data_IF_190112764867
#
_entry.id   IF_190112764867
#
_cell.length_a   1.000
_cell.length_b   1.000
_cell.length_c   1.000
_cell.angle_alpha   90.00
_cell.angle_beta   90.00
_cell.angle_gamma   90.00
#
_symmetry.space_group_name_H-M   'P 1'
#
loop_
_entity.id
_entity.type
_entity.pdbx_description
1 polymer ?
#
# COMPACT_ATOMS: atom_id res chain seq x y z
N UNK A 1 -14.18 14.90 -10.88
CA UNK A 1 -13.58 15.70 -9.71
C UNK A 1 -12.27 14.42 -9.33
N UNK A 2 -11.41 15.38 -8.62
CA UNK A 2 -10.12 15.00 -8.31
C UNK A 2 -10.07 15.37 -6.66
N UNK A 3 -9.40 14.34 -5.90
CA UNK A 3 -9.33 14.18 -4.75
C UNK A 3 -7.82 14.02 -4.24
N UNK A 4 -7.55 14.58 -3.80
CA UNK A 4 -6.19 14.46 -3.05
C UNK A 4 -6.43 14.49 -1.51
N UNK A 5 -5.41 13.60 -0.82
CA UNK A 5 -5.60 13.29 0.63
C UNK A 5 -4.23 13.63 0.91
N UNK A 6 -3.46 14.26 2.03
CA UNK A 6 -2.46 14.65 2.93
C UNK A 6 -1.39 13.47 3.34
N UNK A 7 -0.04 13.37 3.38
CA UNK A 7 0.46 12.02 3.47
C UNK A 7 0.70 11.73 5.10
N UNK A 8 -0.50 12.21 5.55
CA UNK A 8 -0.56 11.95 7.42
C UNK A 8 -2.00 11.05 6.99
N UNK A 9 -3.16 11.39 5.96
CA UNK A 9 -4.26 10.41 6.04
C UNK A 9 -4.41 8.92 6.02
N UNK A 10 -4.82 8.60 6.97
CA UNK A 10 -5.03 7.54 7.11
C UNK A 10 -4.84 6.40 5.49
N UNK A 11 -5.92 6.57 4.34
CA UNK A 11 -5.62 6.03 2.97
C UNK A 11 -4.21 6.53 2.56
N UNK A 12 -3.67 7.10 2.54
CA UNK A 12 -2.10 7.99 2.29
C UNK A 12 -1.15 6.75 2.96
N UNK A 13 -1.60 6.55 4.26
CA UNK A 13 -0.45 5.67 4.78
C UNK A 13 -0.61 4.04 4.44
N UNK A 14 -1.89 3.65 4.14
CA UNK A 14 -2.28 2.27 3.71
C UNK A 14 -1.71 2.41 2.83
N UNK A 15 -1.38 2.86 1.90
CA UNK A 15 -0.93 2.61 0.39
C UNK A 15 0.47 3.00 0.42
N UNK A 16 1.37 3.14 1.47
CA UNK A 16 2.42 3.20 1.72
C UNK A 16 3.22 1.81 2.01
N UNK A 17 1.93 1.28 2.89
CA UNK A 17 2.30 0.26 4.01
C UNK A 17 1.68 -0.97 3.16
N UNK A 18 0.78 -0.82 2.16
CA UNK A 18 1.22 -1.79 1.02
C UNK A 18 1.92 -1.62 0.11
N UNK A 19 3.02 -0.97 -0.46
CA UNK A 19 3.61 -0.59 -0.92
C UNK A 19 5.02 -1.41 -0.62
N UNK A 20 5.28 -0.99 0.97
CA UNK A 20 5.94 -1.99 1.14
C UNK A 20 6.15 -3.18 1.64
N UNK A 21 4.92 -3.81 2.08
CA UNK A 21 4.47 -5.05 1.73
C UNK A 21 4.73 -5.58 0.44
N UNK A 22 4.33 -5.18 -0.70
CA UNK A 22 4.92 -5.50 -2.36
C UNK A 22 6.63 -5.78 -2.12
N UNK A 23 7.08 -4.68 -1.90
CA UNK A 23 8.42 -4.63 -2.03
C UNK A 23 9.41 -6.10 -1.37
N UNK A 24 8.68 -6.32 -0.12
CA UNK A 24 8.84 -7.24 0.69
C UNK A 24 8.91 -8.34 -0.18
N UNK A 25 7.72 -8.50 -0.77
CA UNK A 25 7.50 -9.81 -1.89
C UNK A 25 8.58 -9.85 -2.74
N UNK A 26 8.86 -8.86 -3.22
CA UNK A 26 10.11 -8.67 -4.72
C UNK A 26 11.34 -8.58 -3.88
N UNK A 27 11.84 -8.71 -2.37
CA UNK A 27 12.90 -9.24 -2.30
C UNK A 27 13.12 -10.52 -1.73
N UNK A 28 12.00 -11.01 -1.67
CA UNK A 28 11.62 -12.78 -1.23
C UNK A 28 11.60 -13.55 -2.25
N UNK A 29 11.02 -13.62 -3.36
CA UNK A 29 11.10 -13.98 -4.23
C UNK A 29 11.24 -13.14 -6.11
N UNK A 30 12.05 -14.11 -7.26
CA UNK A 30 11.83 -12.66 -8.29
C UNK A 30 10.20 -13.15 -8.90
N UNK A 31 9.53 -11.81 -9.35
CA UNK A 31 8.35 -11.46 -10.04
C UNK A 31 7.31 -12.90 -9.31
N UNK A 32 7.07 -12.19 -7.55
CA UNK A 32 6.43 -12.80 -7.45
C UNK A 32 4.63 -12.59 -8.08
N UNK A 33 4.17 -13.39 -7.06
CA UNK A 33 2.07 -12.87 -7.42
C UNK A 33 2.12 -12.09 -5.61
N UNK A 34 1.22 -11.18 -5.87
CA UNK A 34 1.02 -10.42 -4.65
C UNK A 34 -0.30 -9.49 -4.71
N UNK A 35 -0.77 -9.75 -3.99
CA UNK A 35 -1.82 -8.80 -3.64
C UNK A 35 -1.87 -8.57 -2.39
N UNK A 36 -2.19 -7.19 -2.16
CA UNK A 36 -2.18 -6.66 -0.13
C UNK A 36 -3.12 -5.57 -0.57
N UNK A 37 -4.10 -6.04 0.86
CA UNK A 37 -5.10 -5.00 1.18
C UNK A 37 -4.96 -4.40 2.70
N UNK A 38 -4.82 -3.14 2.59
CA UNK A 38 -4.51 -3.05 3.56
C UNK A 38 -5.51 -1.35 4.25
N UNK A 39 -6.47 -1.78 5.55
CA UNK A 39 -7.25 -0.71 6.12
C UNK A 39 -6.63 -0.26 7.53
N UNK A 40 -6.33 1.46 7.73
CA UNK A 40 -6.47 1.99 8.76
C UNK A 40 -7.53 2.19 9.52
N UNK A 41 -7.92 2.33 10.81
CA UNK A 41 -8.61 2.58 11.44
C UNK A 41 -8.50 2.22 12.60
N UNK A 42 -9.01 3.41 13.89
CA UNK A 42 -8.92 3.36 14.98
C UNK A 42 -7.93 2.44 15.83
N UNK A 43 -6.83 3.07 15.38
CA UNK A 43 -5.48 2.22 15.85
C UNK A 43 -4.86 0.75 15.38
N UNK A 44 -5.39 0.26 14.32
CA UNK A 44 -4.96 -0.53 13.87
C UNK A 44 -4.67 -1.02 12.16
N UNK A 45 -3.91 -1.75 11.84
CA UNK A 45 -3.60 -1.57 10.76
C UNK A 45 -3.97 -3.29 10.39
N UNK A 46 -5.00 -3.43 9.60
CA UNK A 46 -5.52 -4.60 8.68
C UNK A 46 -5.04 -5.36 7.74
N UNK A 47 -4.35 -5.98 7.05
CA UNK A 47 -3.21 -6.45 6.25
C UNK A 47 -3.82 -7.81 5.88
N UNK A 48 -4.45 -7.94 4.78
CA UNK A 48 -4.72 -9.15 4.23
C UNK A 48 -3.73 -9.58 2.84
N UNK A 49 -3.07 -10.30 3.07
CA UNK A 49 -1.68 -10.56 1.67
C UNK A 49 -1.81 -11.92 1.55
N UNK A 50 -2.34 -12.10 0.14
CA UNK A 50 -1.98 -13.26 -0.92
C UNK A 50 -0.75 -13.41 -1.55
N UNK A 51 0.05 -13.76 -1.65
CA UNK A 51 1.04 -14.18 -2.08
C UNK A 51 2.13 -15.65 -2.39
N UNK A 52 2.39 -15.54 -3.05
CA UNK A 52 3.18 -16.86 -3.82
C UNK A 52 4.99 -16.79 -2.86
N UNK A 53 5.10 -15.86 -2.94
CA UNK A 53 6.26 -15.43 -1.62
C UNK A 53 6.21 -15.77 -0.65
N UNK A 54 7.43 -15.86 0.01
CA UNK A 54 7.56 -16.68 1.28
C UNK A 54 7.68 -15.14 2.42
N UNK A 55 6.80 -14.84 2.58
CA UNK A 55 6.56 -13.43 3.66
C UNK A 55 6.75 -13.73 5.05
N UNK A 56 7.31 -13.07 6.26
CA UNK A 56 7.37 -13.58 7.30
C UNK A 56 6.96 -12.78 8.05
N UNK A 57 5.60 -12.94 8.97
CA UNK A 57 4.46 -11.95 9.29
C UNK A 57 5.57 -10.76 10.29
N UNK A 58 6.26 -11.01 10.75
CA UNK A 58 7.28 -10.11 11.90
C UNK A 58 7.84 -9.15 10.81
N UNK A 59 8.32 -9.54 9.39
CA UNK A 59 8.98 -8.72 8.58
C UNK A 59 8.10 -7.59 8.05
N UNK A 60 6.78 -8.37 7.59
CA UNK A 60 5.30 -7.24 7.63
C UNK A 60 5.05 -6.44 8.56
N UNK A 61 4.82 -7.08 9.89
CA UNK A 61 4.78 -6.05 11.25
C UNK A 61 5.42 -4.59 11.67
N UNK A 62 7.23 -5.27 10.90
CA UNK A 62 7.76 -4.18 10.94
C UNK A 62 7.71 -2.70 9.80
N UNK A 63 6.91 -3.36 8.83
CA UNK A 63 7.05 -2.74 7.77
C UNK A 63 5.80 -1.13 8.63
N UNK A 64 4.74 -2.23 8.85
CA UNK A 64 3.67 -1.33 9.53
C UNK A 64 4.03 -0.17 10.67
N UNK A 65 5.27 -0.89 11.44
CA UNK A 65 5.61 -0.44 12.33
C UNK A 65 6.24 0.80 11.69
N UNK A 66 6.78 1.03 11.19
CA UNK A 66 8.04 2.05 10.98
C UNK A 66 7.26 2.79 9.86
N UNK A 67 6.29 2.56 8.79
CA UNK A 67 5.62 3.88 8.00
C UNK A 67 4.39 4.32 8.59
N UNK A 68 3.54 3.50 9.48
CA UNK A 68 2.46 4.29 10.55
C UNK A 68 2.67 4.32 11.46
N UNK A 69 3.63 4.00 12.50
CA UNK A 69 3.75 4.21 14.03
C UNK A 69 3.25 3.05 15.28
N UNK A 70 2.60 3.65 15.97
CA UNK A 70 1.72 2.76 17.00
C UNK A 70 0.49 2.29 16.73
N UNK A 71 0.54 1.61 15.32
CA UNK A 71 -0.77 0.61 15.23
C UNK A 71 -0.83 -0.72 15.31
N UNK A 72 -1.48 -1.20 16.19
CA UNK A 72 -1.84 -2.60 16.23
C UNK A 72 -2.18 -2.93 14.88
N UNK A 73 -1.17 -3.88 14.56
CA UNK A 73 -0.64 -4.65 13.64
C UNK A 73 -1.91 -6.08 13.32
N UNK A 74 -2.60 -6.17 12.63
CA UNK A 74 -3.40 -7.33 12.79
C UNK A 74 -3.45 -8.03 10.91
N UNK A 75 -2.42 -8.88 10.92
CA UNK A 75 -1.61 -9.76 9.81
C UNK A 75 -2.45 -11.12 9.28
N UNK A 76 -2.73 -10.82 7.81
CA UNK A 76 -3.25 -12.36 7.53
C UNK A 76 -2.53 -12.30 6.33
N UNK A 77 -1.55 -13.69 6.09
CA UNK A 77 -0.83 -14.44 4.98
C UNK A 77 -1.53 -15.24 4.47
N UNK A 78 -2.35 -15.32 3.58
CA UNK A 78 -3.04 -16.81 2.96
C UNK A 78 -2.20 -16.84 1.60
N UNK A 79 -2.55 -18.27 1.36
CA UNK A 79 -1.69 -18.69 -0.16
C UNK A 79 -2.52 -18.04 -1.15
N UNK A 80 -1.63 -17.92 -2.74
CA UNK A 80 -1.93 -17.46 -3.92
C UNK A 80 -3.52 -17.99 -3.96
N UNK A 81 -4.41 -17.27 -4.49
CA UNK A 81 -5.13 -17.58 -4.97
C UNK A 81 -4.96 -18.28 -7.11
N UNK A 82 -6.13 -19.19 -7.25
CA UNK A 82 -5.72 -19.35 -8.90
C UNK A 82 -5.85 -18.27 -9.79
N UNK A 83 -7.13 -17.56 -9.13
CA UNK A 83 -8.12 -16.54 -10.16
C UNK A 83 -6.76 -15.18 -10.03
N UNK A 84 -6.24 -14.92 -8.97
CA UNK A 84 -5.39 -14.18 -8.93
C UNK A 84 -3.77 -14.34 -9.36
N UNK A 85 -3.06 -15.37 -9.50
CA UNK A 85 -2.46 -16.20 -10.03
C UNK A 85 -2.14 -15.61 -11.77
N UNK A 86 -3.79 -16.22 -12.02
CA UNK A 86 -4.03 -16.02 -13.84
C UNK A 86 -4.30 -14.88 -13.93
N UNK A 87 -4.85 -13.73 -13.18
CA UNK A 87 -4.81 -12.32 -13.60
C UNK A 87 -3.68 -11.55 -13.41
N UNK A 88 -2.62 -11.93 -12.58
CA UNK A 88 -1.14 -11.25 -12.69
C UNK A 88 -0.44 -11.64 -13.36
N UNK A 89 -0.54 -12.62 -14.52
CA UNK A 89 0.12 -13.44 -15.16
C UNK A 89 -0.26 -12.89 -16.54
N UNK A 90 -1.35 -12.15 -16.90
CA UNK A 90 -1.96 -11.40 -18.12
C UNK A 90 -1.70 -10.17 -18.79
N UNK A 91 -1.28 -9.31 -17.93
CA UNK A 91 -0.51 -8.14 -17.87
C UNK A 91 -0.55 -7.20 -16.87
N UNK A 92 -0.70 -6.12 -16.83
CA UNK A 92 -0.42 -4.86 -16.15
C UNK A 92 -0.62 -5.35 -14.44
N UNK A 93 0.37 -5.25 -13.87
CA UNK A 93 0.27 -5.21 -12.52
C UNK A 93 -0.71 -4.05 -11.76
N UNK A 94 -1.86 -3.79 -11.47
CA UNK A 94 -1.93 -2.74 -11.71
C UNK A 94 -3.02 -3.21 -9.84
N UNK A 95 -2.65 -2.31 -9.09
CA UNK A 95 -3.78 -2.38 -7.61
C UNK A 95 -4.76 -1.41 -7.62
N UNK A 96 -5.67 -1.93 -7.71
CA UNK A 96 -6.83 -1.14 -7.53
C UNK A 96 -6.46 -0.63 -6.02
N UNK A 97 -7.33 0.30 -5.21
CA UNK A 97 -6.73 1.38 -4.20
C UNK A 97 -5.43 1.46 -3.81
N UNK A 98 -5.16 1.91 -4.88
CA UNK A 98 -3.71 2.23 -4.29
C UNK A 98 -2.50 1.87 -4.23
N UNK A 99 -2.65 0.61 -4.18
CA UNK A 99 -0.83 -0.05 -4.68
C UNK A 99 -0.08 0.56 -5.66
N UNK A 100 -0.92 0.91 -6.68
CA UNK A 100 -0.63 1.94 -7.67
C UNK A 100 0.11 2.96 -7.71
N UNK A 101 1.83 2.85 -7.83
CA UNK A 101 2.46 3.92 -7.61
C UNK A 101 2.13 4.97 -8.77
N UNK A 102 1.48 6.38 -8.67
CA UNK A 102 0.83 6.26 -9.87
C UNK A 102 2.16 8.10 -9.50
N UNK A 103 1.66 8.67 -10.77
CA UNK A 103 2.87 9.94 -11.16
C UNK A 103 1.29 10.48 -11.39
N UNK A 104 1.42 11.68 -11.01
CA UNK A 104 -0.15 12.60 -11.51
C UNK A 104 0.19 12.92 -12.83
N UNK A 105 -0.65 12.85 -13.86
CA UNK A 105 -0.80 13.07 -15.22
C UNK A 105 -1.26 14.25 -15.44
N UNK A 106 -2.30 14.33 -15.09
CA UNK A 106 -2.92 15.99 -15.79
C UNK A 106 -2.85 16.94 -15.09
N UNK A 107 -3.07 18.09 -15.40
CA UNK A 107 -2.87 19.36 -14.60
C UNK A 107 -3.51 19.17 -13.43
N UNK A 108 -4.85 18.77 -13.26
CA UNK A 108 -5.40 18.77 -11.91
C UNK A 108 -4.70 18.00 -11.11
N UNK A 109 -4.68 16.59 -11.29
CA UNK A 109 -3.63 16.21 -10.32
C UNK A 109 -2.11 16.42 -9.78
N UNK A 110 -1.43 17.39 -10.79
CA UNK A 110 -0.13 17.70 -10.51
C UNK A 110 -0.20 19.08 -9.65
N UNK A 111 -1.56 20.01 -9.33
CA UNK A 111 -2.07 21.02 -8.74
C UNK A 111 -2.52 20.08 -7.59
N UNK A 112 -3.27 19.16 -7.33
CA UNK A 112 -3.77 18.87 -6.29
C UNK A 112 -2.86 18.10 -5.09
N UNK A 113 -1.62 17.75 -5.86
CA UNK A 113 -0.47 16.93 -5.35
C UNK A 113 0.32 18.22 -4.57
N UNK A 114 0.63 19.41 -5.19
CA UNK A 114 1.14 20.33 -4.75
C UNK A 114 0.69 20.93 -4.12
N UNK A 115 -0.83 21.40 -3.66
CA UNK A 115 -1.32 21.89 -2.60
C UNK A 115 -1.58 21.13 -1.17
N UNK A 116 -1.44 19.84 -1.73
CA UNK A 116 -1.68 18.79 -0.61
C UNK A 116 -0.39 18.45 0.00
N UNK A 117 0.69 18.81 -0.14
CA UNK A 117 2.00 18.76 0.10
C UNK A 117 2.31 20.25 0.89
N UNK A 118 2.18 21.71 0.19
CA UNK A 118 1.83 22.80 0.99
C UNK A 118 1.21 23.24 2.10
N UNK A 119 -0.18 22.33 1.67
CA UNK A 119 -1.02 22.62 3.52
C UNK A 119 -0.28 21.41 4.14
N UNK A 120 0.73 20.54 3.96
CA UNK A 120 1.06 19.48 4.58
C UNK A 120 2.09 19.93 5.73
N UNK A 121 2.98 21.06 4.84
CA UNK A 121 3.76 21.22 5.19
C UNK A 121 3.73 22.36 6.19
N UNK A 122 2.58 23.21 5.87
CA UNK A 122 2.31 23.98 7.36
C UNK A 122 1.49 23.49 8.20
N UNK A 123 0.57 22.54 8.44
CA UNK A 123 -0.07 21.89 9.06
C UNK A 123 0.10 20.46 8.96
N UNK A 124 1.00 19.71 9.67
CA UNK A 124 1.28 18.35 9.54
C UNK A 124 0.64 17.81 10.78
N UNK A 125 -0.77 17.53 10.09
CA UNK A 125 -1.36 17.15 11.49
C UNK A 125 -1.30 15.87 11.90
#
# INVERSE_FOLDING_TARGET
MFEKVNPSHPDKVADRIAGAIVDLAYLAQDDPKIAVEVLIGHGVCHAVIETSAPLIEKDVAKAIYRIGGNLLADIKIVPQDAHLAQNQSKGFRCGDNGIFKGVPVTHEQRTLTHLARDIYSICPN
#
